data_IF_532201551748
#
_entry.id   IF_532201551748
#
_cell.length_a   1.000
_cell.length_b   1.000
_cell.length_c   1.000
_cell.angle_alpha   90.00
_cell.angle_beta   90.00
_cell.angle_gamma   90.00
#
_symmetry.space_group_name_H-M   'P 1'
#
loop_
_entity.id
_entity.type
_entity.pdbx_description
1 polymer ?
#
# COMPACT_ATOMS: atom_id res chain seq x y z
N UNK A 1 30.56 36.61 39.88
CA UNK A 1 30.32 36.65 41.23
C UNK A 1 29.46 35.53 42.01
N UNK A 2 30.23 35.39 42.81
CA UNK A 2 29.30 33.82 43.93
C UNK A 2 28.59 32.60 43.66
N UNK A 3 28.51 31.82 43.04
CA UNK A 3 28.92 30.82 44.56
C UNK A 3 27.39 30.80 45.82
N UNK A 4 26.92 29.75 45.90
CA UNK A 4 27.48 27.87 45.73
C UNK A 4 25.67 27.48 46.38
N UNK A 5 26.17 25.92 45.87
CA UNK A 5 26.09 24.44 46.87
C UNK A 5 24.42 24.24 47.22
N UNK A 6 24.10 23.52 47.71
CA UNK A 6 24.52 21.38 47.68
C UNK A 6 23.76 20.75 47.75
N UNK A 7 24.01 19.07 47.62
CA UNK A 7 23.79 18.20 48.36
C UNK A 7 22.03 17.47 48.25
N UNK A 8 21.85 16.03 47.68
CA UNK A 8 22.88 15.08 48.13
C UNK A 8 22.30 13.73 47.27
N UNK A 9 22.70 12.89 46.26
CA UNK A 9 23.34 11.30 47.60
C UNK A 9 22.45 10.21 47.43
N UNK A 10 22.56 9.06 46.77
CA UNK A 10 23.38 8.37 47.08
C UNK A 10 23.51 7.13 46.39
N UNK A 11 24.52 6.85 45.84
CA UNK A 11 25.83 5.40 45.59
C UNK A 11 25.02 4.22 45.89
N UNK A 12 25.15 3.27 44.96
CA UNK A 12 25.30 2.19 45.12
C UNK A 12 25.69 1.36 43.98
N UNK A 13 26.85 0.95 44.07
CA UNK A 13 27.89 0.41 43.60
C UNK A 13 27.92 -1.54 44.52
N UNK A 14 28.30 -2.57 43.92
CA UNK A 14 28.73 -3.91 44.46
C UNK A 14 27.75 -4.65 43.14
N UNK A 15 29.10 -5.23 42.90
CA UNK A 15 30.72 -6.01 42.75
C UNK A 15 29.97 -7.63 43.72
N UNK A 16 30.36 -8.35 42.38
CA UNK A 16 31.13 -9.60 42.31
C UNK A 16 31.08 -10.58 43.53
N UNK A 17 30.96 -11.88 43.61
CA UNK A 17 31.53 -12.98 44.21
C UNK A 17 31.30 -14.39 43.37
N UNK A 18 31.77 -14.70 42.33
CA UNK A 18 32.45 -15.92 42.04
C UNK A 18 33.09 -16.50 43.44
N UNK A 19 31.91 -17.69 43.45
CA UNK A 19 32.70 -18.97 44.70
C UNK A 19 32.63 -20.17 43.54
N UNK A 20 33.83 -20.52 43.51
CA UNK A 20 34.14 -21.49 42.54
C UNK A 20 34.46 -22.69 43.92
N UNK A 21 33.57 -23.74 44.18
CA UNK A 21 33.73 -24.55 44.51
C UNK A 21 34.24 -25.90 43.99
N UNK A 22 35.56 -26.32 44.31
CA UNK A 22 36.00 -27.70 43.76
C UNK A 22 35.26 -28.70 44.53
N UNK A 23 35.00 -29.87 44.12
CA UNK A 23 34.62 -30.84 44.51
C UNK A 23 35.70 -32.14 43.54
N UNK A 24 36.20 -33.07 44.02
CA UNK A 24 37.06 -34.13 43.79
C UNK A 24 36.26 -34.87 43.11
N UNK A 25 36.94 -35.51 41.94
CA UNK A 25 36.76 -36.77 41.19
C UNK A 25 37.31 -37.62 42.11
N UNK A 26 36.04 -38.64 41.68
CA UNK A 26 36.11 -40.28 41.91
C UNK A 26 35.45 -41.06 40.70
N UNK A 27 37.05 -41.60 39.90
CA UNK A 27 36.81 -42.20 38.99
C UNK A 27 35.99 -43.74 39.33
N UNK A 28 35.04 -44.15 38.23
CA UNK A 28 34.34 -45.66 37.81
C UNK A 28 34.33 -45.11 36.22
N UNK A 29 34.28 -46.44 35.45
CA UNK A 29 33.90 -46.22 34.06
C UNK A 29 32.71 -46.71 33.89
N UNK A 30 31.68 -45.95 33.69
CA UNK A 30 30.42 -46.55 33.28
C UNK A 30 30.58 -46.19 31.18
N UNK A 31 31.11 -47.16 30.72
CA UNK A 31 30.55 -47.41 29.62
C UNK A 31 29.18 -46.24 29.18
N UNK A 32 29.77 -45.79 28.37
CA UNK A 32 28.40 -44.54 27.78
C UNK A 32 28.77 -44.81 26.55
N UNK A 33 27.69 -45.21 25.56
CA UNK A 33 27.62 -44.86 24.11
C UNK A 33 27.75 -43.50 23.83
N UNK A 34 28.46 -43.10 22.60
CA UNK A 34 28.77 -41.57 22.43
C UNK A 34 27.18 -41.75 22.05
N UNK A 35 27.45 -39.97 22.41
CA UNK A 35 26.44 -39.10 21.82
C UNK A 35 25.90 -39.19 20.79
N UNK A 36 24.85 -40.54 20.30
CA UNK A 36 24.64 -39.87 18.67
C UNK A 36 24.29 -38.82 18.19
N UNK A 37 25.17 -38.45 16.80
CA UNK A 37 25.29 -37.58 16.07
C UNK A 37 23.90 -37.50 15.64
N UNK A 38 22.88 -36.40 16.14
CA UNK A 38 21.49 -36.33 15.43
C UNK A 38 21.32 -37.00 13.74
N UNK A 39 20.92 -38.26 14.28
CA UNK A 39 20.45 -38.81 12.87
C UNK A 39 20.01 -37.87 11.80
N UNK A 40 20.37 -37.50 10.25
CA UNK A 40 19.56 -36.95 9.70
C UNK A 40 18.19 -36.85 9.53
N UNK A 41 17.31 -35.97 9.98
CA UNK A 41 16.12 -36.48 9.94
C UNK A 41 15.42 -36.48 8.55
N UNK A 42 15.37 -37.84 8.39
CA UNK A 42 14.92 -38.60 7.21
C UNK A 42 14.20 -37.61 6.12
N UNK A 43 14.48 -37.07 5.43
CA UNK A 43 13.37 -36.52 4.35
C UNK A 43 12.28 -37.85 4.27
N UNK A 44 10.99 -37.00 3.95
CA UNK A 44 9.72 -37.76 3.59
C UNK A 44 9.65 -38.44 1.88
N UNK A 45 9.45 -40.40 2.25
CA UNK A 45 9.64 -40.77 1.31
C UNK A 45 9.07 -40.01 0.20
N UNK A 46 9.89 -40.19 -1.28
CA UNK A 46 8.85 -39.14 -2.66
C UNK A 46 9.11 -37.67 -2.44
N UNK A 47 10.14 -37.03 -1.74
CA UNK A 47 9.90 -35.58 -1.93
C UNK A 47 10.67 -35.29 -3.50
N UNK A 48 11.40 -35.70 -4.00
CA UNK A 48 12.44 -35.87 -5.38
C UNK A 48 10.82 -35.87 -6.28
N UNK A 49 9.97 -36.39 -6.11
CA UNK A 49 8.89 -36.06 -7.46
C UNK A 49 8.34 -34.47 -7.54
N UNK A 50 8.41 -33.69 -6.44
CA UNK A 50 7.63 -32.86 -6.28
C UNK A 50 8.54 -31.70 -7.68
N UNK A 51 7.91 -31.08 -8.34
CA UNK A 51 6.85 -30.22 -9.56
C UNK A 51 8.43 -29.43 -9.58
N UNK A 52 8.86 -28.81 -8.74
CA UNK A 52 9.91 -27.62 -8.26
C UNK A 52 11.17 -28.05 -6.82
N UNK A 53 12.31 -27.34 -7.41
CA UNK A 53 13.30 -27.37 -6.67
C UNK A 53 12.43 -27.01 -4.70
N UNK A 54 12.00 -25.88 -4.40
CA UNK A 54 11.10 -25.36 -3.50
C UNK A 54 10.48 -26.09 -3.09
N UNK A 55 9.39 -26.76 -4.05
CA UNK A 55 8.33 -28.52 -3.67
C UNK A 55 9.07 -28.91 -3.10
N UNK A 56 10.31 -29.54 -3.64
CA UNK A 56 11.05 -30.87 -3.08
C UNK A 56 11.68 -30.40 -1.51
N UNK A 57 12.12 -29.17 -1.25
CA UNK A 57 12.90 -28.95 -0.08
C UNK A 57 11.94 -28.64 1.01
N UNK A 58 10.66 -28.29 0.93
CA UNK A 58 9.62 -28.17 1.76
C UNK A 58 9.03 -29.34 1.91
N UNK A 59 9.05 -30.61 1.37
CA UNK A 59 8.41 -31.99 1.45
C UNK A 59 9.44 -32.16 2.35
N UNK A 60 11.11 -32.24 1.31
CA UNK A 60 12.22 -32.92 2.41
C UNK A 60 13.00 -32.65 4.14
N UNK A 61 12.24 -31.55 4.10
CA UNK A 61 12.36 -30.40 5.63
C UNK A 61 11.28 -30.93 6.56
N UNK A 62 11.71 -31.71 8.04
CA UNK A 62 10.36 -31.17 8.33
C UNK A 62 9.77 -29.95 9.49
N UNK A 63 10.94 -29.04 9.69
CA UNK A 63 10.62 -27.65 9.88
C UNK A 63 9.70 -27.11 8.87
N UNK A 64 10.30 -27.44 7.74
CA UNK A 64 9.07 -26.69 6.51
C UNK A 64 8.21 -27.00 6.22
N UNK A 65 7.89 -28.43 6.34
CA UNK A 65 6.74 -29.29 5.92
C UNK A 65 6.04 -28.85 7.32
N UNK A 66 5.79 -28.84 8.67
CA UNK A 66 5.24 -28.20 9.86
C UNK A 66 5.16 -26.98 9.85
N UNK A 67 5.63 -26.26 9.05
CA UNK A 67 5.49 -24.59 8.74
C UNK A 67 4.53 -24.62 7.85
N UNK A 68 4.40 -25.16 7.08
CA UNK A 68 3.33 -25.43 5.54
C UNK A 68 2.47 -25.74 6.13
N UNK A 69 2.14 -26.77 6.85
CA UNK A 69 1.25 -27.39 7.33
C UNK A 69 0.49 -26.81 8.54
N UNK A 70 1.14 -25.51 8.90
CA UNK A 70 0.30 -24.33 10.16
C UNK A 70 -0.22 -23.67 9.42
N UNK A 71 0.38 -23.24 8.11
CA UNK A 71 0.16 -21.64 7.17
C UNK A 71 -1.06 -22.76 6.43
N UNK A 72 -1.18 -24.15 5.99
CA UNK A 72 -2.26 -24.77 5.50
C UNK A 72 -3.46 -24.60 6.46
N UNK A 73 -3.58 -24.68 7.30
CA UNK A 73 -4.57 -24.50 8.42
C UNK A 73 -4.89 -23.51 8.93
N UNK A 74 -3.91 -22.10 8.98
CA UNK A 74 -4.72 -21.01 8.97
C UNK A 74 -5.49 -20.46 7.62
N UNK A 75 -5.06 -20.94 6.32
CA UNK A 75 -6.06 -20.85 5.31
C UNK A 75 -7.00 -21.22 5.37
N UNK A 76 -7.12 -22.73 5.62
CA UNK A 76 -8.69 -23.26 5.62
C UNK A 76 -9.47 -22.70 7.07
N UNK A 77 -8.93 -22.26 7.97
CA UNK A 77 -9.49 -21.37 9.11
C UNK A 77 -9.67 -20.12 8.59
N UNK A 78 -9.38 -19.60 7.44
CA UNK A 78 -9.93 -18.28 7.19
C UNK A 78 -10.61 -18.11 6.26
N UNK A 79 -10.62 -19.47 5.45
CA UNK A 79 -11.89 -19.69 4.28
C UNK A 79 -12.76 -20.53 4.86
N UNK A 80 -12.71 -20.73 5.85
CA UNK A 80 -14.00 -20.61 6.49
C UNK A 80 -15.24 -19.53 7.54
N UNK A 81 -14.45 -19.03 7.27
CA UNK A 81 -14.89 -17.08 7.48
C UNK A 81 -15.64 -16.48 6.17
N UNK A 82 -15.86 -16.85 5.27
CA UNK A 82 -16.11 -16.37 4.02
C UNK A 82 -16.75 -17.39 2.89
N UNK A 83 -17.62 -16.81 2.23
CA UNK A 83 -18.13 -17.23 0.86
C UNK A 83 -17.33 -17.81 -0.05
N UNK A 84 -17.73 -18.21 -1.11
CA UNK A 84 -16.77 -18.90 -2.82
C UNK A 84 -16.23 -17.52 -3.21
N UNK A 85 -16.94 -16.59 -3.07
CA UNK A 85 -15.81 -15.23 -3.70
C UNK A 85 -14.89 -14.70 -2.78
N UNK A 86 -15.11 -14.89 -1.61
CA UNK A 86 -13.88 -14.96 -0.38
C UNK A 86 -12.62 -15.87 -0.63
N UNK A 87 -13.58 -17.07 -0.61
CA UNK A 87 -12.32 -18.21 -1.51
C UNK A 87 -11.59 -17.96 -2.13
N UNK A 88 -12.03 -17.85 -2.91
CA UNK A 88 -11.81 -17.40 -4.38
C UNK A 88 -10.57 -16.21 -4.41
N UNK A 89 -10.93 -15.09 -4.09
CA UNK A 89 -9.95 -13.92 -3.63
C UNK A 89 -8.45 -14.09 -2.51
N UNK A 90 -8.62 -15.42 -1.62
CA UNK A 90 -7.99 -15.83 -0.85
C UNK A 90 -6.79 -16.92 -1.72
N UNK A 91 -7.46 -17.73 -2.20
CA UNK A 91 -6.56 -18.22 -3.40
C UNK A 91 -5.49 -17.41 -4.30
N UNK A 92 -6.54 -16.36 -4.98
CA UNK A 92 -5.54 -15.66 -5.68
C UNK A 92 -4.64 -15.08 -4.93
N UNK A 93 -4.73 -13.92 -3.72
CA UNK A 93 -3.93 -14.03 -3.14
C UNK A 93 -2.79 -14.40 -2.61
N UNK A 94 -3.06 -15.76 -2.70
CA UNK A 94 -1.65 -17.30 -2.89
C UNK A 94 -0.80 -17.43 -3.06
N UNK A 95 -1.59 -17.18 -4.34
CA UNK A 95 -1.12 -17.12 -6.03
C UNK A 95 -0.01 -16.35 -5.81
N UNK A 96 -0.40 -14.84 -5.31
CA UNK A 96 0.60 -13.48 -5.56
C UNK A 96 2.00 -13.60 -4.64
N UNK A 97 1.45 -14.69 -3.45
CA UNK A 97 2.03 -14.82 -2.26
C UNK A 97 2.75 -15.75 -2.76
N UNK A 98 2.48 -16.77 -3.14
CA UNK A 98 4.26 -18.00 -3.31
C UNK A 98 4.88 -16.98 -4.53
N UNK A 99 4.86 -16.59 -5.57
CA UNK A 99 5.12 -15.95 -6.79
C UNK A 99 6.56 -15.30 -5.77
N UNK A 100 5.58 -14.43 -4.65
CA UNK A 100 6.74 -13.18 -3.89
C UNK A 100 7.69 -14.38 -3.27
N UNK A 101 6.82 -15.34 -2.38
CA UNK A 101 8.08 -15.87 -1.63
C UNK A 101 9.04 -17.05 -2.74
N UNK A 102 8.62 -17.43 -3.79
CA UNK A 102 10.07 -17.65 -4.62
C UNK A 102 10.82 -16.63 -5.45
N UNK A 103 10.69 -15.71 -5.52
CA UNK A 103 11.72 -14.56 -5.72
C UNK A 103 12.45 -13.65 -4.38
N UNK A 104 11.86 -14.28 -3.48
CA UNK A 104 12.26 -13.70 -1.93
C UNK A 104 13.36 -15.22 -1.64
N UNK A 105 13.11 -16.03 -1.66
CA UNK A 105 13.96 -17.12 -1.33
C UNK A 105 14.08 -17.91 -2.18
N UNK A 106 14.97 -17.93 -3.45
CA UNK A 106 14.94 -18.50 -4.76
C UNK A 106 15.63 -19.83 -4.39
N UNK A 107 15.31 -20.89 -4.44
CA UNK A 107 15.65 -22.99 -4.22
C UNK A 107 16.00 -23.04 -5.73
N UNK A 108 17.11 -23.52 -6.11
CA UNK A 108 17.46 -23.76 -7.38
C UNK A 108 18.16 -25.53 -6.87
N UNK A 109 18.08 -26.28 -8.08
CA UNK A 109 18.36 -27.76 -7.86
C UNK A 109 19.62 -27.96 -7.47
N UNK A 110 20.79 -26.91 -7.45
CA UNK A 110 21.88 -26.85 -6.78
C UNK A 110 21.85 -26.44 -5.78
N UNK A 111 21.49 -25.99 -5.23
CA UNK A 111 21.38 -25.51 -3.47
C UNK A 111 20.41 -27.08 -2.78
N UNK A 112 19.90 -27.79 -3.44
CA UNK A 112 19.09 -28.75 -2.97
C UNK A 112 20.62 -30.13 -2.53
N UNK A 113 21.56 -30.12 -3.64
CA UNK A 113 22.55 -30.86 -3.66
C UNK A 113 23.80 -30.74 -2.31
N UNK A 114 23.71 -29.28 -1.81
CA UNK A 114 24.60 -28.86 -0.71
C UNK A 114 23.64 -28.58 0.85
N UNK A 115 23.82 -29.38 1.62
CA UNK A 115 23.04 -29.55 2.38
C UNK A 115 23.76 -27.76 3.71
N UNK A 116 24.44 -27.21 3.23
CA UNK A 116 24.54 -26.04 4.27
C UNK A 116 23.62 -24.82 3.22
N UNK A 117 23.81 -24.97 2.03
CA UNK A 117 22.77 -23.84 1.27
C UNK A 117 21.48 -24.77 1.52
N UNK A 118 20.99 -26.14 1.17
CA UNK A 118 19.84 -26.07 1.55
C UNK A 118 18.84 -25.88 3.02
N UNK A 119 19.70 -25.93 4.09
CA UNK A 119 19.60 -25.48 5.35
C UNK A 119 19.39 -23.75 5.07
N UNK A 120 19.98 -23.60 4.50
CA UNK A 120 20.12 -21.78 4.08
C UNK A 120 18.88 -20.94 3.81
N UNK A 121 18.27 -22.19 2.53
CA UNK A 121 16.98 -21.98 1.95
C UNK A 121 15.98 -22.48 2.90
N UNK A 122 16.23 -23.51 3.29
CA UNK A 122 15.25 -23.51 4.26
C UNK A 122 14.44 -22.98 5.70
N UNK A 123 15.55 -22.28 6.30
CA UNK A 123 15.72 -21.30 6.90
C UNK A 123 15.05 -20.21 6.39
N UNK A 124 15.18 -19.26 4.90
CA UNK A 124 14.73 -18.25 4.48
C UNK A 124 13.00 -18.43 4.30
N UNK A 125 12.74 -19.73 3.70
CA UNK A 125 11.21 -20.19 3.56
C UNK A 125 10.62 -20.18 4.91
N UNK A 126 11.28 -21.19 5.56
CA UNK A 126 10.20 -21.15 7.02
C UNK A 126 10.30 -19.53 7.75
N UNK A 127 10.88 -18.59 7.54
CA UNK A 127 10.81 -17.05 8.08
C UNK A 127 9.50 -16.73 7.27
N UNK A 128 9.74 -16.92 5.94
CA UNK A 128 8.73 -16.61 5.04
C UNK A 128 7.30 -16.72 5.53
N UNK A 129 7.42 -18.20 5.24
CA UNK A 129 6.16 -18.95 5.82
C UNK A 129 5.33 -18.72 6.93
N UNK A 130 6.23 -18.26 7.74
CA UNK A 130 5.93 -18.07 9.43
C UNK A 130 4.91 -16.43 9.67
N UNK A 131 5.62 -15.60 8.66
CA UNK A 131 5.16 -14.39 8.61
C UNK A 131 3.89 -13.98 7.54
N UNK A 132 3.97 -15.19 7.09
CA UNK A 132 2.48 -15.11 6.19
C UNK A 132 1.06 -16.02 7.28
N UNK A 133 1.85 -17.27 7.58
CA UNK A 133 0.89 -17.38 8.68
C UNK A 133 0.54 -16.44 9.67
N UNK A 134 1.31 -15.61 10.26
CA UNK A 134 0.56 -14.89 11.59
C UNK A 134 -0.31 -13.55 10.04
N UNK A 135 0.12 -13.18 9.31
CA UNK A 135 -0.62 -12.89 8.63
C UNK A 135 -1.83 -12.80 8.30
N UNK A 136 -2.23 -14.19 8.06
CA UNK A 136 -3.79 -14.43 7.96
C UNK A 136 -4.22 -14.91 8.98
N UNK A 137 -3.52 -15.16 9.89
CA UNK A 137 -4.28 -15.29 11.43
C UNK A 137 -4.71 -13.91 12.20
N UNK A 138 -3.72 -12.90 12.15
CA UNK A 138 -4.62 -11.66 12.08
C UNK A 138 -5.66 -11.04 11.23
N UNK A 139 -5.78 -11.25 10.07
CA UNK A 139 -6.61 -11.29 9.31
C UNK A 139 -7.87 -12.24 9.28
N UNK A 140 -7.68 -13.80 9.94
CA UNK A 140 -9.04 -14.27 10.38
C UNK A 140 -9.47 -13.38 11.39
N UNK A 141 -8.90 -12.70 12.22
CA UNK A 141 -9.04 -11.88 13.76
C UNK A 141 -9.90 -11.02 13.71
N UNK A 142 -9.53 -10.13 12.37
CA UNK A 142 -10.00 -8.83 12.06
C UNK A 142 -11.18 -9.08 11.91
N UNK A 143 -11.46 -10.38 10.85
CA UNK A 143 -12.87 -10.56 10.30
C UNK A 143 -13.65 -11.24 11.70
N UNK A 144 -13.05 -11.68 12.48
CA UNK A 144 -13.96 -12.32 14.17
C UNK A 144 -14.29 -11.29 14.53
N UNK A 145 -13.63 -10.39 14.71
CA UNK A 145 -13.73 -9.39 15.91
C UNK A 145 -15.16 -8.73 15.14
N UNK A 146 -16.35 -8.36 16.57
CA UNK A 146 -17.57 -8.48 16.28
C UNK A 146 -17.18 -6.73 15.78
N UNK A 147 -18.31 -6.45 14.75
CA UNK A 147 -18.52 -4.90 14.38
C UNK A 147 -18.86 -4.66 15.62
N UNK A 148 -17.92 -3.53 16.62
CA UNK A 148 -18.68 -3.61 17.70
C UNK A 148 -19.92 -3.12 17.63
N UNK A 149 -21.29 -3.44 18.54
CA UNK A 149 -22.40 -2.89 18.69
C UNK A 149 -22.49 -1.29 18.46
N UNK A 150 -22.52 -0.59 17.21
CA UNK A 150 -23.05 0.31 16.54
C UNK A 150 -24.58 -0.41 16.29
N UNK A 151 -25.30 0.18 16.78
CA UNK A 151 -27.03 -0.27 16.66
C UNK A 151 -27.35 0.03 14.99
N UNK A 152 -27.37 -1.09 14.27
CA UNK A 152 -27.68 -1.40 13.05
C UNK A 152 -29.09 -0.94 13.15
N UNK A 153 -29.68 -0.55 14.04
CA UNK A 153 -30.67 0.10 14.25
C UNK A 153 -30.58 1.80 13.52
N UNK A 154 -31.20 1.89 12.14
CA UNK A 154 -31.61 3.10 11.88
C UNK A 154 -32.20 4.28 12.65
N UNK A 155 -32.59 3.70 13.75
CA UNK A 155 -33.42 4.65 14.38
C UNK A 155 -32.44 4.60 16.12
N UNK A 156 -31.79 4.77 16.33
CA UNK A 156 -31.10 4.48 17.73
C UNK A 156 -29.76 5.28 17.74
N UNK A 157 -28.20 4.78 17.11
CA UNK A 157 -28.13 5.48 17.05
C UNK A 157 -28.22 6.78 16.43
N UNK A 158 -27.69 8.18 17.73
CA UNK A 158 -27.64 9.49 17.10
C UNK A 158 -26.61 9.71 16.08
N UNK A 159 -27.45 9.41 15.15
CA UNK A 159 -26.65 9.64 13.49
C UNK A 159 -25.50 10.88 14.36
N UNK A 160 -23.94 9.85 13.61
CA UNK A 160 -22.38 10.61 13.77
C UNK A 160 -23.40 11.80 13.16
N UNK A 161 -23.24 12.81 14.07
CA UNK A 161 -23.46 14.33 13.38
C UNK A 161 -22.03 14.56 12.89
N UNK A 162 -22.71 14.49 11.45
CA UNK A 162 -21.71 15.27 10.79
C UNK A 162 -21.63 15.88 10.97
N UNK A 163 -20.13 16.70 11.43
CA UNK A 163 -19.42 17.87 12.52
C UNK A 163 -20.68 18.56 10.89
N UNK A 164 -21.78 19.44 11.61
CA UNK A 164 -22.76 20.02 10.86
C UNK A 164 -22.16 20.67 9.70
N UNK A 165 -22.89 20.32 8.49
CA UNK A 165 -21.91 20.39 6.67
C UNK A 165 -21.30 21.98 7.22
N UNK A 166 -20.05 22.04 6.88
CA UNK A 166 -19.30 23.27 7.52
C UNK A 166 -20.27 24.52 6.97
N UNK A 167 -20.53 25.40 8.04
CA UNK A 167 -21.63 26.36 7.09
C UNK A 167 -21.16 26.62 5.62
N UNK A 168 -21.27 26.61 4.70
CA UNK A 168 -20.69 26.80 3.23
C UNK A 168 -19.72 28.03 3.35
N UNK A 169 -19.09 27.78 3.51
CA UNK A 169 -18.21 28.93 3.62
C UNK A 169 -18.19 29.72 2.63
N UNK A 170 -19.58 31.13 2.90
CA UNK A 170 -19.60 31.84 1.94
C UNK A 170 -18.50 32.06 0.98
N UNK A 171 -18.99 31.85 -0.34
CA UNK A 171 -18.09 31.47 -1.18
C UNK A 171 -17.33 33.02 -1.16
N UNK A 172 -15.99 33.18 -0.62
CA UNK A 172 -15.05 34.38 -1.24
C UNK A 172 -15.21 34.22 -2.39
N UNK A 173 -16.37 35.16 -3.64
CA UNK A 173 -16.60 35.16 -4.64
C UNK A 173 -15.85 36.69 -5.20
N UNK A 174 -14.07 36.37 -4.92
CA UNK A 174 -13.41 37.06 -5.92
C UNK A 174 -13.71 36.84 -7.37
N UNK A 175 -13.83 37.81 -8.16
CA UNK A 175 -14.21 37.68 -9.88
C UNK A 175 -12.56 37.04 -10.26
N UNK A 176 -12.81 35.78 -10.88
CA UNK A 176 -11.64 35.33 -11.28
C UNK A 176 -12.05 35.55 -13.32
N UNK A 177 -10.77 35.73 -13.90
CA UNK A 177 -11.28 35.76 -15.32
C UNK A 177 -10.32 34.51 -15.71
N UNK A 178 -10.29 33.97 -16.67
CA UNK A 178 -9.49 33.06 -17.35
C UNK A 178 -8.21 32.95 -17.44
N UNK A 179 -7.98 34.68 -17.99
CA UNK A 179 -6.49 35.08 -18.18
C UNK A 179 -5.57 34.82 -16.80
N UNK A 180 -6.43 35.25 -15.62
CA UNK A 180 -5.91 34.87 -14.46
C UNK A 180 -5.44 33.33 -13.47
N UNK A 181 -6.04 32.62 -14.89
CA UNK A 181 -5.58 30.70 -14.64
C UNK A 181 -4.59 30.50 -15.33
N UNK A 182 -4.57 31.44 -16.37
CA UNK A 182 -2.83 30.88 -17.10
C UNK A 182 -2.09 30.83 -16.36
N UNK A 183 -0.96 29.44 -16.69
CA UNK A 183 0.09 28.52 -16.12
C UNK A 183 -0.08 27.27 -15.95
N UNK A 184 0.84 26.57 -15.41
CA UNK A 184 0.78 25.40 -15.04
C UNK A 184 -0.08 24.88 -13.85
N UNK A 185 -0.03 23.74 -14.08
CA UNK A 185 -1.19 23.21 -13.10
C UNK A 185 -1.01 21.72 -12.39
N UNK A 186 -0.07 21.42 -11.30
CA UNK A 186 0.07 19.88 -10.90
C UNK A 186 -1.08 19.05 -10.64
N UNK A 187 -1.52 18.00 -11.03
CA UNK A 187 -2.66 16.72 -10.45
C UNK A 187 -2.11 16.80 -8.95
N UNK A 188 -3.47 16.74 -8.34
CA UNK A 188 -3.33 16.40 -6.89
C UNK A 188 -3.64 15.29 -7.04
N UNK A 189 -2.88 14.80 -5.51
CA UNK A 189 -3.80 13.23 -4.76
C UNK A 189 -4.90 13.30 -4.17
N UNK A 190 -6.01 12.18 -4.47
CA UNK A 190 -7.25 12.63 -3.84
C UNK A 190 -7.19 12.05 -2.50
N UNK A 191 -6.14 11.83 -1.89
CA UNK A 191 -6.29 11.75 -0.66
C UNK A 191 -5.99 12.53 0.33
N UNK A 192 -4.26 13.43 -0.10
CA UNK A 192 -3.85 14.22 0.59
C UNK A 192 -4.48 15.88 0.54
N UNK A 193 -4.75 15.97 -1.23
CA UNK A 193 -4.73 16.75 -2.49
C UNK A 193 -3.65 17.52 -1.91
N UNK A 194 -2.42 17.51 -2.04
CA UNK A 194 -1.54 17.54 -2.07
C UNK A 194 -0.73 17.51 -3.90
N UNK A 195 0.02 18.16 -4.40
CA UNK A 195 0.40 18.08 -5.92
C UNK A 195 1.22 16.55 -6.16
N UNK A 196 1.40 16.10 -7.27
CA UNK A 196 1.88 15.31 -7.97
C UNK A 196 2.99 15.13 -8.64
N UNK A 197 4.15 15.28 -7.75
CA UNK A 197 5.20 15.15 -9.34
C UNK A 197 5.33 16.71 -9.35
N UNK A 198 4.96 17.44 -8.74
CA UNK A 198 4.91 18.59 -8.84
C UNK A 198 5.16 19.11 -10.51
N UNK A 199 3.99 18.98 -11.55
CA UNK A 199 4.09 19.43 -12.51
C UNK A 199 5.05 18.18 -13.73
N UNK A 200 5.87 17.24 -13.07
CA UNK A 200 6.99 17.06 -14.12
C UNK A 200 5.86 15.53 -15.26
N UNK A 201 5.27 15.31 -14.09
CA UNK A 201 4.39 13.67 -15.02
C UNK A 201 2.96 13.72 -15.55
N UNK A 202 2.33 14.43 -14.64
CA UNK A 202 0.74 14.62 -14.85
C UNK A 202 0.79 16.21 -14.30
N UNK A 203 0.18 16.59 -15.90
CA UNK A 203 -0.03 17.86 -15.49
C UNK A 203 -1.16 18.44 -16.19
N UNK A 204 -1.87 20.18 -15.73
CA UNK A 204 -2.95 20.99 -17.04
C UNK A 204 -1.89 22.41 -17.45
N UNK A 205 -1.62 22.72 -18.66
CA UNK A 205 -1.47 24.10 -18.64
C UNK A 205 -2.47 24.35 -19.39
N UNK A 206 -2.28 25.87 -19.01
CA UNK A 206 -3.91 27.09 -19.37
C UNK A 206 -2.99 28.16 -20.21
N UNK A 207 -2.85 28.26 -21.73
CA UNK A 207 -2.24 29.68 -22.43
C UNK A 207 -2.98 30.60 -21.93
N UNK A 208 -2.47 32.21 -22.08
CA UNK A 208 -3.11 33.03 -21.74
C UNK A 208 -3.94 33.38 -23.12
N UNK A 209 -4.13 32.35 -24.25
CA UNK A 209 -5.45 32.59 -25.29
C UNK A 209 -6.19 31.30 -25.22
N UNK A 210 -6.23 30.99 -23.84
CA UNK A 210 -7.54 29.98 -23.22
C UNK A 210 -7.01 28.70 -23.94
N UNK A 211 -6.12 28.36 -24.49
CA UNK A 211 -5.15 26.57 -24.88
C UNK A 211 -5.24 26.19 -23.80
N UNK A 212 -5.70 25.02 -24.12
CA UNK A 212 -5.79 24.03 -22.54
C UNK A 212 -4.60 22.65 -23.26
N UNK A 213 -3.81 22.44 -22.40
CA UNK A 213 -3.20 21.17 -22.89
C UNK A 213 -2.83 20.09 -21.30
N UNK A 214 -3.60 19.19 -21.01
CA UNK A 214 -3.88 18.14 -20.03
C UNK A 214 -3.05 16.85 -20.42
N UNK A 215 -2.18 16.31 -19.09
CA UNK A 215 -1.15 15.44 -19.37
C UNK A 215 -1.75 14.10 -18.25
N UNK A 216 -1.85 12.98 -18.49
CA UNK A 216 -2.01 12.27 -17.83
C UNK A 216 -1.22 10.93 -18.55
N UNK A 217 -0.75 10.56 -17.88
CA UNK A 217 -0.02 9.15 -19.03
C UNK A 217 -0.29 7.84 -18.52
N UNK A 218 -1.35 8.03 -17.49
CA UNK A 218 -1.58 6.51 -17.22
C UNK A 218 -3.18 6.00 -17.93
N UNK A 219 -3.78 7.19 -18.44
CA UNK A 219 -4.70 7.07 -18.98
C UNK A 219 -4.39 7.32 -20.73
N UNK A 220 -5.50 6.41 -21.47
CA UNK A 220 -5.15 6.75 -22.96
C UNK A 220 -5.55 7.62 -23.51
N UNK A 221 -6.39 8.52 -22.71
CA UNK A 221 -7.59 9.75 -23.54
C UNK A 221 -6.47 10.80 -23.69
N UNK A 222 -5.39 10.98 -23.02
CA UNK A 222 -4.64 11.91 -22.75
C UNK A 222 -3.24 11.88 -24.08
N UNK A 223 -2.74 13.02 -24.72
CA UNK A 223 -2.93 14.19 -24.20
C UNK A 223 -4.57 14.87 -24.29
N UNK A 224 -4.53 16.19 -23.80
CA UNK A 224 -6.21 16.42 -23.99
C UNK A 224 -5.92 17.92 -24.31
N UNK A 225 -6.11 18.13 -25.83
CA UNK A 225 -5.80 19.31 -26.42
C UNK A 225 -7.49 19.99 -26.76
N UNK A 226 -7.20 21.46 -26.41
CA UNK A 226 -8.48 22.26 -27.01
C UNK A 226 -8.72 23.78 -26.28
N UNK A 227 -9.49 24.48 -26.72
CA UNK A 227 -9.92 25.74 -26.30
C UNK A 227 -10.83 26.10 -25.40
N UNK A 228 -10.19 26.46 -24.45
CA UNK A 228 -11.60 27.18 -23.21
C UNK A 228 -12.77 28.11 -23.95
N UNK A 229 -13.91 27.44 -23.62
CA UNK A 229 -15.14 29.27 -24.48
C UNK A 229 -14.74 30.24 -23.53
N UNK A 230 -14.96 31.05 -24.45
CA UNK A 230 -14.79 32.69 -24.56
C UNK A 230 -15.67 33.08 -23.38
N UNK A 231 -16.96 32.81 -23.02
CA UNK A 231 -17.67 33.55 -22.44
C UNK A 231 -17.97 32.76 -20.87
N UNK A 232 -17.32 31.86 -20.92
CA UNK A 232 -17.33 30.75 -19.60
C UNK A 232 -16.81 31.50 -18.14
N UNK A 233 -17.47 31.42 -17.07
CA UNK A 233 -17.26 31.80 -16.02
C UNK A 233 -16.23 30.74 -15.37
N UNK A 234 -15.54 30.77 -15.05
CA UNK A 234 -14.33 29.41 -14.15
C UNK A 234 -15.37 29.68 -13.12
N UNK A 235 -16.02 29.88 -12.25
CA UNK A 235 -16.41 29.25 -11.00
C UNK A 235 -17.45 28.73 -11.30
N UNK A 236 -18.23 28.58 -12.52
CA UNK A 236 -19.57 28.02 -12.69
C UNK A 236 -19.34 26.96 -13.66
N UNK A 237 -18.16 27.00 -14.18
CA UNK A 237 -17.40 26.07 -15.12
C UNK A 237 -17.61 26.31 -16.85
N UNK A 238 -16.38 26.24 -17.36
CA UNK A 238 -16.24 26.59 -18.54
C UNK A 238 -15.79 25.37 -19.61
N UNK A 239 -15.90 25.13 -20.61
CA UNK A 239 -16.00 24.09 -21.18
C UNK A 239 -15.13 24.26 -22.08
N UNK A 240 -14.34 23.09 -22.42
CA UNK A 240 -12.93 22.55 -23.28
C UNK A 240 -13.70 22.32 -24.39
N UNK A 241 -13.57 23.09 -25.66
CA UNK A 241 -14.02 22.72 -27.03
C UNK A 241 -12.91 22.05 -27.88
N UNK A 242 -13.10 21.19 -28.38
CA UNK A 242 -11.85 20.42 -29.53
C UNK A 242 -11.47 21.42 -30.27
N UNK A 243 -10.04 21.66 -30.69
CA UNK A 243 -9.53 22.36 -31.40
C UNK A 243 -9.85 22.21 -33.05
N UNK A 244 -10.47 23.14 -33.16
CA UNK A 244 -11.36 23.43 -34.68
C UNK A 244 -10.34 22.60 -35.56
N UNK A 245 -11.35 21.95 -36.51
CA UNK A 245 -10.47 20.97 -37.37
C UNK A 245 -9.59 22.30 -38.67
N UNK A 246 -8.76 21.94 -39.27
CA UNK A 246 -8.06 22.51 -40.31
C UNK A 246 -9.15 22.97 -41.51
N UNK A 247 -9.31 24.58 -41.84
CA UNK A 247 -10.21 24.94 -42.94
C UNK A 247 -10.93 23.78 -43.95
N UNK A 248 -12.22 23.42 -43.84
CA UNK A 248 -12.71 23.09 -44.69
C UNK A 248 -14.02 22.08 -44.06
N UNK A 249 -14.27 21.83 -43.08
CA UNK A 249 -15.22 20.97 -41.84
C UNK A 249 -15.99 22.14 -41.61
N UNK A 250 -17.69 21.78 -41.99
CA UNK A 250 -18.72 23.15 -41.21
C UNK A 250 -18.53 23.01 -39.82
N UNK A 251 -18.98 23.98 -39.28
CA UNK A 251 -18.74 24.33 -37.65
C UNK A 251 -20.05 23.57 -37.41
N UNK A 252 -20.34 22.73 -36.97
CA UNK A 252 -21.04 21.66 -36.35
C UNK A 252 -20.99 22.23 -34.61
N UNK A 253 -21.40 22.62 -33.74
CA UNK A 253 -20.40 22.99 -32.73
C UNK A 253 -20.35 21.57 -32.18
N UNK A 254 -19.19 21.98 -31.72
CA UNK A 254 -18.64 20.58 -31.14
C UNK A 254 -18.93 20.20 -29.89
N UNK A 255 -19.46 19.06 -29.58
CA UNK A 255 -19.41 19.02 -28.02
C UNK A 255 -18.25 18.90 -27.06
N UNK A 256 -18.66 19.50 -25.97
CA UNK A 256 -17.29 19.81 -25.27
C UNK A 256 -16.33 18.37 -25.09
N UNK A 257 -15.48 18.56 -24.79
CA UNK A 257 -14.61 17.08 -24.16
C UNK A 257 -14.18 17.34 -22.82
N UNK A 258 -14.37 18.17 -22.30
CA UNK A 258 -14.26 18.66 -20.43
C UNK A 258 -15.26 19.48 -20.01
N UNK A 259 -15.35 19.95 -18.88
CA UNK A 259 -15.32 21.45 -18.02
C UNK A 259 -14.42 21.21 -17.20
N UNK A 260 -14.03 22.30 -17.21
CA UNK A 260 -13.05 23.44 -16.20
C UNK A 260 -13.49 24.18 -15.03
N UNK A 261 -13.62 23.62 -14.00
CA UNK A 261 -13.79 24.60 -12.72
C UNK A 261 -12.77 25.27 -12.00
N UNK A 262 -13.01 26.37 -11.29
CA UNK A 262 -12.53 26.73 -10.04
C UNK A 262 -13.39 26.17 -9.20
N UNK A 263 -12.28 25.97 -8.45
CA UNK A 263 -13.13 25.67 -6.58
C UNK A 263 -12.90 26.41 -5.59
N UNK A 264 -13.65 27.27 -4.54
CA UNK A 264 -13.55 28.33 -3.99
C UNK A 264 -12.39 28.05 -3.22
N UNK A 265 -11.86 29.44 -2.91
CA UNK A 265 -10.70 29.39 -2.57
C UNK A 265 -10.59 30.95 -1.41
N UNK A 266 -9.47 31.23 -0.27
CA UNK A 266 -9.65 32.40 0.27
C UNK A 266 -8.73 33.41 -0.70
N UNK A 267 -7.64 32.73 -1.82
CA UNK A 267 -6.35 33.97 -2.10
C UNK A 267 -5.87 33.35 -3.25
N UNK A 268 -5.74 33.89 -4.59
CA UNK A 268 -5.25 32.94 -5.76
C UNK A 268 -3.76 32.00 -5.61
N UNK A 269 -2.99 31.63 -4.47
CA UNK A 269 -2.15 30.87 -4.03
C UNK A 269 -2.81 29.66 -3.36
N UNK A 270 -4.27 29.50 -3.39
CA UNK A 270 -5.20 27.97 -2.87
C UNK A 270 -5.83 28.10 -4.09
N UNK A 271 -5.51 28.74 -4.77
CA UNK A 271 -6.77 27.86 -6.14
C UNK A 271 -6.33 26.73 -6.69
N UNK A 272 -7.67 26.41 -6.70
CA UNK A 272 -7.74 24.41 -7.29
C UNK A 272 -8.67 24.48 -8.00
N UNK A 273 -8.05 23.80 -9.64
CA UNK A 273 -8.94 23.70 -10.48
C UNK A 273 -9.58 22.29 -10.51
N UNK A 274 -11.12 21.44 -10.97
CA UNK A 274 -11.42 20.83 -11.67
C UNK A 274 -12.04 20.64 -13.09
N UNK A 275 -10.53 19.71 -13.42
CA UNK A 275 -11.20 19.21 -15.25
C UNK A 275 -12.12 17.74 -15.02
N UNK A 276 -13.09 17.95 -15.36
CA UNK A 276 -14.15 16.75 -15.48
C UNK A 276 -14.40 16.57 -17.28
N UNK A 277 -13.84 15.59 -17.87
CA UNK A 277 -14.13 14.74 -18.64
C UNK A 277 -16.22 14.62 -18.97
N UNK A 278 -16.59 14.95 -20.20
CA UNK A 278 -17.84 14.84 -20.67
C UNK A 278 -18.16 12.88 -20.72
N UNK A 279 -18.93 12.40 -20.82
CA UNK A 279 -19.44 11.16 -21.22
C UNK A 279 -19.15 10.95 -22.44
N UNK A 280 -18.47 9.64 -22.95
CA UNK A 280 -18.56 8.22 -22.13
C UNK A 280 -17.52 8.31 -21.10
N UNK A 281 -16.49 9.23 -20.83
CA UNK A 281 -15.28 9.33 -19.88
C UNK A 281 -15.83 9.81 -18.77
N UNK A 282 -15.24 9.11 -17.65
CA UNK A 282 -15.51 9.44 -16.41
C UNK A 282 -14.55 9.79 -15.66
N UNK A 283 -13.19 10.53 -16.45
CA UNK A 283 -12.38 11.23 -15.65
C UNK A 283 -12.58 12.79 -15.20
N UNK A 284 -12.52 12.73 -13.57
CA UNK A 284 -12.30 14.15 -13.26
C UNK A 284 -10.60 14.00 -11.49
N UNK A 285 -10.29 15.31 -12.15
CA UNK A 285 -9.05 15.32 -11.34
C UNK A 285 -8.71 16.97 -10.73
N UNK A 286 -8.83 17.45 -9.23
CA UNK A 286 -7.94 18.54 -8.92
C UNK A 286 -6.53 18.79 -9.73
N UNK A 287 -6.37 19.94 -9.72
CA UNK A 287 -5.45 20.59 -9.86
C UNK A 287 -4.92 21.69 -9.12
N UNK A 288 -3.54 21.46 -8.73
CA UNK A 288 -2.76 23.32 -8.09
C UNK A 288 -1.47 23.41 -8.48
N UNK A 289 -1.53 24.72 -8.57
CA UNK A 289 -0.78 25.98 -9.32
C UNK A 289 0.58 24.99 -8.74
N UNK A 290 1.63 24.74 -10.00
CA UNK A 290 3.04 24.07 -9.59
C UNK A 290 3.60 25.63 -9.32
N UNK A 291 4.75 25.25 -8.30
CA UNK A 291 5.39 26.10 -7.73
C UNK A 291 6.53 26.50 -8.16
#
# INVERSE_FOLDING_TARGET
MRALSLVGGFLAAGSLLAVVTAVPALSAPADTPPPEAAAPEAAAPGCEAAATPTAQLMCGDAKLAAAGAAMDAALAALGATTDDSGRAAIEDSQTVWRAKRDETCPVTAADLADAKLAKTRADCLARVIRKRTVALEAERQSRSRPVGDLPLSVTGAAARRFAAPQPPVPPISRKVSLETLAGRWAKTDPADRTAIDDCRSSYLDIGTDRSLHAVEPRLQLFPLDGTLAADGDPVQGVALLPAAPSEGAQAQAAAPLATLRLLPADSPRFDRLILRMEPPASFAAEFVRCR
#
